data_IF_303547227569
#
_entry.id   IF_303547227569
#
_cell.length_a   1.000
_cell.length_b   1.000
_cell.length_c   1.000
_cell.angle_alpha   90.00
_cell.angle_beta   90.00
_cell.angle_gamma   90.00
#
_symmetry.space_group_name_H-M   'P 1'
#
loop_
_entity.id
_entity.type
_entity.pdbx_description
1 polymer ?
#
# COMPACT_ATOMS: atom_id res chain seq x y z
N UNK A 1 -36.08 -55.80 47.67
CA UNK A 1 -34.84 -55.60 48.30
C UNK A 1 -33.56 -54.89 46.87
N UNK A 2 -33.05 -54.07 47.04
CA UNK A 2 -32.22 -53.78 46.10
C UNK A 2 -31.29 -54.07 45.38
N UNK A 3 -30.68 -53.95 44.00
CA UNK A 3 -29.73 -52.58 43.70
C UNK A 3 -29.49 -52.91 42.81
N UNK A 4 -29.21 -52.09 42.08
CA UNK A 4 -28.54 -52.01 40.06
C UNK A 4 -28.89 -50.42 39.23
N UNK A 5 -27.79 -49.90 39.45
CA UNK A 5 -27.67 -48.17 38.57
C UNK A 5 -28.50 -48.74 37.42
N UNK A 6 -28.75 -48.00 36.61
CA UNK A 6 -28.30 -47.29 35.08
C UNK A 6 -27.22 -46.42 34.89
N UNK A 7 -26.38 -47.30 33.91
CA UNK A 7 -25.26 -46.32 33.03
C UNK A 7 -25.48 -44.85 32.81
N UNK A 8 -24.17 -44.25 32.73
CA UNK A 8 -24.91 -42.53 32.66
C UNK A 8 -24.57 -42.65 31.01
N UNK A 9 -25.30 -42.66 30.14
CA UNK A 9 -25.46 -42.16 28.26
C UNK A 9 -24.47 -41.05 28.44
N UNK A 10 -23.35 -41.08 27.79
CA UNK A 10 -22.49 -39.67 27.54
C UNK A 10 -23.39 -39.20 25.93
N UNK A 11 -24.34 -38.47 26.30
CA UNK A 11 -24.96 -37.34 25.19
C UNK A 11 -23.78 -36.59 24.83
N UNK A 12 -23.29 -36.85 23.83
CA UNK A 12 -22.16 -35.98 22.84
C UNK A 12 -23.21 -34.46 22.73
N UNK A 13 -23.73 -33.27 23.29
CA UNK A 13 -24.34 -32.54 22.74
C UNK A 13 -23.25 -31.50 22.24
N UNK A 14 -24.03 -31.20 20.87
CA UNK A 14 -22.77 -30.30 19.90
C UNK A 14 -22.73 -29.33 20.28
N UNK A 15 -21.74 -28.77 21.21
CA UNK A 15 -21.49 -27.17 21.50
C UNK A 15 -20.97 -26.32 20.02
N UNK A 16 -22.22 -26.14 19.28
CA UNK A 16 -22.36 -25.17 18.56
C UNK A 16 -21.97 -23.50 19.59
N UNK A 17 -20.85 -23.37 19.04
CA UNK A 17 -20.04 -22.16 19.84
C UNK A 17 -21.03 -20.90 19.08
N UNK A 18 -22.38 -20.40 19.35
CA UNK A 18 -22.74 -19.34 19.51
C UNK A 18 -21.71 -18.69 19.22
N UNK A 19 -20.95 -18.21 18.36
CA UNK A 19 -20.36 -17.03 18.21
C UNK A 19 -21.37 -15.51 18.41
N UNK A 20 -21.42 -14.65 19.02
CA UNK A 20 -22.20 -13.80 19.53
C UNK A 20 -22.55 -12.74 18.21
N UNK A 21 -23.74 -12.73 17.67
CA UNK A 21 -24.05 -12.17 16.29
C UNK A 21 -23.48 -10.97 16.22
N UNK A 22 -23.17 -10.01 17.43
CA UNK A 22 -22.10 -8.91 17.41
C UNK A 22 -20.62 -9.00 17.25
N UNK A 23 -20.66 -10.07 17.59
CA UNK A 23 -18.65 -10.22 17.30
C UNK A 23 -18.96 -11.04 15.49
N UNK A 24 -19.74 -11.75 15.64
CA UNK A 24 -20.02 -11.96 13.99
C UNK A 24 -19.92 -10.96 12.86
N UNK A 25 -21.07 -10.11 13.45
CA UNK A 25 -20.94 -8.92 12.60
C UNK A 25 -19.42 -7.75 12.68
N UNK A 26 -18.52 -7.79 14.02
CA UNK A 26 -17.93 -6.93 13.82
C UNK A 26 -16.33 -7.59 13.25
N UNK A 27 -16.50 -8.98 13.06
CA UNK A 27 -15.59 -9.49 12.48
C UNK A 27 -15.72 -9.75 10.53
N UNK A 28 -16.67 -9.86 10.43
CA UNK A 28 -17.10 -9.29 8.70
C UNK A 28 -17.53 -7.86 8.61
N UNK A 29 -17.59 -6.78 8.91
CA UNK A 29 -17.24 -5.98 9.53
C UNK A 29 -15.89 -5.24 8.94
N UNK A 30 -14.81 -5.95 9.75
CA UNK A 30 -13.35 -5.75 9.48
C UNK A 30 -12.78 -6.20 8.07
N UNK A 31 -13.26 -7.57 7.91
CA UNK A 31 -13.24 -8.05 7.02
C UNK A 31 -13.14 -7.81 5.48
N UNK A 32 -14.79 -6.89 5.63
CA UNK A 32 -15.25 -6.07 4.37
C UNK A 32 -14.65 -4.67 4.14
N UNK A 33 -14.20 -4.29 5.60
CA UNK A 33 -13.13 -3.26 5.71
C UNK A 33 -11.78 -3.75 4.77
N UNK A 34 -11.04 -4.68 5.32
CA UNK A 34 -10.03 -4.98 4.44
C UNK A 34 -10.22 -5.33 2.92
N UNK A 35 -11.15 -6.13 2.11
CA UNK A 35 -11.37 -6.38 1.12
C UNK A 35 -11.09 -4.92 0.32
N UNK A 36 -12.41 -3.69 1.17
CA UNK A 36 -12.72 -2.29 0.57
C UNK A 36 -11.31 -2.07 0.58
N UNK A 37 -10.65 -1.97 1.27
CA UNK A 37 -9.33 -0.99 1.30
C UNK A 37 -8.05 -1.62 0.10
N UNK A 38 -8.06 -2.88 -0.06
CA UNK A 38 -7.60 -3.87 -1.34
C UNK A 38 -7.73 -3.15 -2.98
N UNK A 39 -8.94 -3.30 -3.00
CA UNK A 39 -9.93 -2.78 -4.02
C UNK A 39 -9.12 -1.44 -4.05
N UNK A 40 -9.36 -0.18 -3.28
CA UNK A 40 -9.42 0.57 -3.26
C UNK A 40 -7.68 0.85 -4.26
N UNK A 41 -6.91 0.35 -3.67
CA UNK A 41 -5.33 1.05 -3.97
C UNK A 41 -5.33 -0.10 -4.91
N UNK A 42 -6.33 -1.15 -5.64
CA UNK A 42 -5.93 -1.41 -6.83
C UNK A 42 -6.19 -0.44 -7.51
N UNK A 43 -7.56 0.15 -7.69
CA UNK A 43 -8.11 1.45 -8.57
C UNK A 43 -7.18 2.57 -8.69
N UNK A 44 -6.07 3.26 -7.70
CA UNK A 44 -5.18 3.80 -7.31
C UNK A 44 -4.22 3.34 -8.01
N UNK A 45 -3.68 2.25 -8.29
CA UNK A 45 -2.90 1.57 -9.03
C UNK A 45 -2.69 2.16 -10.42
N UNK A 46 -4.25 1.62 -10.88
CA UNK A 46 -4.62 2.00 -12.20
C UNK A 46 -5.16 2.97 -12.81
N UNK A 47 -4.57 4.71 -11.95
CA UNK A 47 -5.04 5.85 -12.14
C UNK A 47 -5.81 6.18 -11.92
N UNK A 48 -6.67 6.04 -10.87
CA UNK A 48 -8.17 6.27 -10.76
C UNK A 48 -8.07 7.10 -9.51
N UNK A 49 -8.86 8.59 -9.75
CA UNK A 49 -8.65 9.24 -8.70
C UNK A 49 -9.21 9.21 -7.27
N UNK A 50 -8.71 9.58 -6.36
CA UNK A 50 -9.21 9.41 -4.89
C UNK A 50 -10.90 8.89 -5.00
N UNK A 51 -11.36 10.02 -5.19
CA UNK A 51 -12.94 10.37 -5.32
C UNK A 51 -13.96 9.38 -6.13
N UNK A 52 -13.15 8.79 -7.28
CA UNK A 52 -13.86 7.88 -8.04
C UNK A 52 -13.38 6.34 -7.73
N UNK A 53 -11.96 6.74 -6.81
CA UNK A 53 -12.50 4.92 -6.15
C UNK A 53 -12.83 4.32 -4.38
N UNK A 54 -13.52 5.89 -3.97
CA UNK A 54 -13.94 5.98 -2.85
C UNK A 54 -15.20 5.54 -3.21
N UNK A 55 -16.40 6.10 -4.46
CA UNK A 55 -17.07 5.78 -5.08
C UNK A 55 -17.36 4.73 -5.67
N UNK A 56 -16.75 4.03 -6.32
CA UNK A 56 -16.69 2.57 -6.26
C UNK A 56 -16.29 1.42 -5.47
N UNK A 57 -15.57 2.00 -4.60
CA UNK A 57 -15.42 0.71 -3.55
C UNK A 57 -16.65 0.76 -2.41
N UNK A 58 -17.51 1.97 -2.31
CA UNK A 58 -18.11 2.06 -1.76
C UNK A 58 -18.03 3.08 -0.08
N UNK A 59 -17.16 3.41 -0.06
CA UNK A 59 -16.45 4.01 0.77
C UNK A 59 -16.33 5.41 1.11
N UNK A 60 -16.88 6.61 2.47
CA UNK A 60 -16.70 7.68 2.48
C UNK A 60 -15.04 8.41 2.08
N UNK A 61 -15.16 9.64 1.35
CA UNK A 61 -14.13 10.13 1.04
C UNK A 61 -12.66 10.31 1.93
N UNK A 62 -13.58 10.53 3.08
CA UNK A 62 -12.56 10.58 4.66
C UNK A 62 -11.81 9.56 4.59
N UNK A 63 -12.89 8.19 4.74
CA UNK A 63 -11.65 6.94 4.82
C UNK A 63 -10.68 6.83 4.14
N UNK A 64 -11.37 6.91 2.42
CA UNK A 64 -9.98 6.86 1.30
C UNK A 64 -8.72 7.93 1.67
N UNK A 65 -9.22 9.19 1.94
CA UNK A 65 -8.06 10.07 2.58
C UNK A 65 -6.70 9.46 3.75
N UNK A 66 -7.76 9.36 4.75
CA UNK A 66 -7.01 8.68 5.58
C UNK A 66 -6.21 7.20 5.33
N UNK A 67 -6.72 6.38 4.92
CA UNK A 67 -6.29 5.43 4.18
C UNK A 67 -4.67 6.01 3.08
N UNK A 68 -5.08 6.84 2.56
CA UNK A 68 -3.70 7.13 1.77
C UNK A 68 -2.68 7.90 2.19
N UNK A 69 -3.54 8.79 3.38
CA UNK A 69 -2.18 9.18 4.57
C UNK A 69 -1.59 8.39 5.47
N UNK A 70 -2.29 7.06 5.83
CA UNK A 70 -1.32 6.11 6.78
C UNK A 70 -0.55 5.47 5.70
N UNK A 71 -0.56 5.85 4.78
CA UNK A 71 0.77 5.15 4.02
C UNK A 71 1.70 6.24 3.20
N UNK A 72 1.53 7.46 4.23
CA UNK A 72 2.76 9.02 3.56
C UNK A 72 2.09 8.87 2.13
N UNK A 73 0.87 8.36 1.87
CA UNK A 73 0.53 8.32 0.24
C UNK A 73 1.10 7.82 -1.04
N UNK A 74 2.54 6.80 -0.25
CA UNK A 74 2.86 5.44 -1.01
C UNK A 74 1.83 4.74 -1.17
N UNK A 75 1.42 4.22 -2.57
CA UNK A 75 0.90 2.96 -2.69
C UNK A 75 1.51 1.56 -2.60
N UNK A 76 0.68 0.91 -1.14
CA UNK A 76 1.43 -0.39 -0.54
C UNK A 76 1.60 -1.52 -1.76
N UNK A 77 2.36 -2.25 -2.08
CA UNK A 77 3.44 -3.11 -3.01
C UNK A 77 2.44 -4.38 -2.34
N UNK A 78 2.02 -4.91 -3.54
CA UNK A 78 1.03 -6.16 -3.54
C UNK A 78 2.16 -6.62 -2.76
N UNK A 79 1.57 -8.16 -2.44
CA UNK A 79 2.68 -9.00 -1.55
C UNK A 79 2.61 -9.85 -2.77
N UNK A 80 4.56 -10.20 -2.44
CA UNK A 80 5.21 -11.04 -3.90
C UNK A 80 4.77 -11.97 -3.61
N UNK A 81 4.50 -13.04 -4.39
CA UNK A 81 4.40 -14.55 -4.90
C UNK A 81 5.22 -14.94 -4.18
N UNK A 82 5.23 -15.82 -3.62
CA UNK A 82 6.46 -16.65 -3.20
C UNK A 82 6.80 -17.13 -4.30
N UNK A 83 7.81 -16.66 -5.00
CA UNK A 83 9.08 -17.94 -6.18
C UNK A 83 9.06 -18.69 -5.21
N UNK A 84 9.06 -19.58 -6.45
CA UNK A 84 8.90 -21.58 -5.71
C UNK A 84 10.36 -22.14 -5.19
N UNK A 85 11.23 -21.38 -5.05
CA UNK A 85 12.25 -21.01 -4.25
C UNK A 85 11.68 -21.32 -2.53
N UNK A 86 10.97 -20.51 -2.36
CA UNK A 86 10.40 -20.76 -0.90
C UNK A 86 9.64 -21.46 -0.70
N UNK A 87 9.28 -21.94 0.78
CA UNK A 87 7.78 -22.51 1.20
C UNK A 87 6.89 -21.71 1.20
N UNK A 88 5.86 -21.88 0.99
CA UNK A 88 4.56 -21.31 0.96
C UNK A 88 3.50 -21.58 1.68
N UNK A 89 2.70 -20.54 2.64
CA UNK A 89 2.08 -20.94 4.01
C UNK A 89 1.42 -22.02 3.89
N UNK A 90 0.66 -22.41 2.61
CA UNK A 90 -0.20 -23.24 2.29
C UNK A 90 1.00 -24.79 2.11
N UNK A 91 1.63 -24.96 1.95
CA UNK A 91 3.10 -25.66 2.23
C UNK A 91 3.78 -26.03 3.42
N UNK A 92 3.44 -24.91 4.14
CA UNK A 92 3.52 -25.13 6.01
C UNK A 92 2.68 -25.45 6.80
N UNK A 93 1.38 -25.29 6.41
CA UNK A 93 0.27 -25.79 6.89
C UNK A 93 0.32 -27.26 6.88
N UNK A 94 0.31 -27.41 5.67
CA UNK A 94 0.21 -29.12 5.12
C UNK A 94 1.53 -29.80 5.56
N UNK A 95 2.81 -29.38 5.71
CA UNK A 95 3.76 -29.77 6.48
C UNK A 95 3.47 -30.13 7.56
N UNK A 96 2.73 -29.31 8.45
CA UNK A 96 2.07 -29.02 9.99
C UNK A 96 1.09 -30.09 10.26
N UNK A 97 0.22 -30.42 9.31
CA UNK A 97 -0.84 -31.39 9.59
C UNK A 97 -0.10 -32.36 9.31
N UNK A 98 0.23 -32.93 8.13
CA UNK A 98 1.56 -34.28 7.85
C UNK A 98 2.38 -35.03 9.11
N UNK A 99 2.71 -34.00 9.49
CA UNK A 99 3.87 -33.77 10.88
C UNK A 99 3.47 -33.92 12.07
N UNK A 100 2.02 -33.73 12.19
CA UNK A 100 0.93 -34.05 13.61
C UNK A 100 0.74 -35.05 13.43
N UNK A 101 0.36 -35.75 12.10
CA UNK A 101 -0.48 -37.24 11.96
C UNK A 101 0.93 -38.15 12.00
N UNK A 102 2.34 -37.59 12.42
CA UNK A 102 3.30 -39.20 12.50
C UNK A 102 4.00 -39.31 11.16
N UNK A 103 3.82 -38.27 10.56
CA UNK A 103 4.22 -38.97 9.14
C UNK A 103 5.70 -38.59 9.35
N UNK A 104 6.70 -39.89 8.46
CA UNK A 104 8.23 -39.52 8.64
C UNK A 104 8.72 -38.04 7.25
N UNK A 105 9.80 -37.41 7.48
CA UNK A 105 10.30 -36.48 6.87
C UNK A 105 10.53 -36.66 5.32
N UNK A 106 10.26 -37.55 5.05
CA UNK A 106 11.07 -38.40 3.73
C UNK A 106 9.56 -38.41 2.73
N UNK A 107 8.59 -38.55 3.78
CA UNK A 107 7.20 -39.20 2.91
C UNK A 107 5.86 -37.59 2.77
N UNK A 108 6.83 -36.91 3.95
CA UNK A 108 6.29 -35.85 3.96
C UNK A 108 6.63 -34.87 2.93
N UNK A 109 7.79 -35.25 2.30
CA UNK A 109 8.58 -34.26 1.06
C UNK A 109 8.19 -34.76 0.06
N UNK A 110 7.70 -35.86 -0.33
CA UNK A 110 6.98 -36.33 -1.02
C UNK A 110 5.81 -36.24 -1.47
N UNK A 111 5.18 -36.02 -0.08
CA UNK A 111 3.30 -35.37 -0.60
C UNK A 111 3.58 -34.05 -0.71
N UNK A 112 4.60 -33.26 -0.33
CA UNK A 112 4.30 -31.55 -0.09
C UNK A 112 4.76 -31.53 -1.93
N UNK A 113 6.03 -32.55 -2.55
CA UNK A 113 6.62 -32.25 -3.48
C UNK A 113 7.39 -31.42 -3.59
N UNK A 114 8.33 -31.30 -2.12
CA UNK A 114 9.79 -30.86 -1.55
C UNK A 114 10.91 -31.99 -1.64
N UNK A 115 12.35 -31.33 -1.38
CA UNK A 115 12.92 -32.38 -0.92
C UNK A 115 12.88 -32.36 0.51
N UNK A 116 13.42 -33.41 1.06
CA UNK A 116 13.86 -34.26 2.32
C UNK A 116 14.31 -33.44 3.37
N UNK A 117 15.51 -33.08 2.23
CA UNK A 117 16.46 -32.01 3.21
C UNK A 117 15.50 -30.42 3.47
N UNK A 118 14.74 -29.76 2.86
CA UNK A 118 14.12 -28.63 2.96
C UNK A 118 13.33 -29.05 3.87
N UNK A 119 12.30 -30.01 4.19
CA UNK A 119 11.23 -30.12 4.99
C UNK A 119 11.72 -30.35 6.54
N UNK A 120 13.41 -31.20 6.38
CA UNK A 120 14.19 -31.56 7.69
C UNK A 120 14.69 -29.98 8.48
N UNK A 121 15.02 -29.11 7.67
CA UNK A 121 15.50 -28.10 8.04
C UNK A 121 14.36 -27.35 8.62
N UNK A 122 13.01 -27.09 7.17
CA UNK A 122 12.04 -25.88 8.43
C UNK A 122 11.30 -26.50 9.26
N UNK A 123 11.33 -28.10 9.68
CA UNK A 123 10.74 -28.56 11.17
C UNK A 123 11.77 -28.07 11.92
N UNK A 124 13.58 -28.24 12.06
CA UNK A 124 14.66 -28.00 13.09
C UNK A 124 14.30 -26.67 12.79
N UNK A 125 14.10 -25.58 12.35
CA UNK A 125 13.97 -23.89 12.51
C UNK A 125 12.81 -23.67 12.78
N UNK A 126 11.37 -24.38 12.76
CA UNK A 126 10.14 -23.63 13.50
C UNK A 126 9.45 -24.53 14.15
N UNK A 127 10.21 -25.11 14.55
CA UNK A 127 10.04 -26.31 16.15
C UNK A 127 10.48 -25.42 17.35
N UNK A 128 9.39 -25.36 18.45
CA UNK A 128 10.33 -24.80 19.61
C UNK A 128 11.26 -25.37 20.33
N UNK A 129 12.22 -24.89 20.55
CA UNK A 129 13.42 -26.00 21.02
C UNK A 129 13.16 -25.67 22.61
N UNK A 130 12.13 -25.46 23.32
CA UNK A 130 11.82 -25.52 25.20
C UNK A 130 10.62 -26.05 25.16
N UNK A 131 10.75 -26.43 26.74
CA UNK A 131 10.20 -27.18 27.05
C UNK A 131 9.69 -28.73 26.57
N UNK A 132 9.06 -29.41 27.53
CA UNK A 132 9.02 -31.20 27.47
C UNK A 132 8.12 -31.20 26.44
N UNK A 133 7.50 -30.55 25.28
CA UNK A 133 6.80 -30.68 24.38
C UNK A 133 7.60 -30.50 23.09
N UNK A 134 8.69 -29.83 22.84
CA UNK A 134 9.65 -29.29 21.68
C UNK A 134 9.58 -29.86 20.34
N UNK A 135 9.52 -31.51 20.47
CA UNK A 135 9.37 -32.65 19.35
C UNK A 135 7.77 -32.30 18.81
N UNK A 136 6.83 -31.72 19.43
CA UNK A 136 5.53 -32.15 19.03
C UNK A 136 4.53 -30.29 18.29
N UNK A 137 5.33 -29.33 18.67
CA UNK A 137 4.75 -28.68 18.08
C UNK A 137 5.52 -27.50 16.98
N UNK A 138 5.80 -28.02 15.41
CA UNK A 138 5.55 -27.45 14.69
C UNK A 138 4.62 -26.19 14.34
N UNK A 139 5.13 -24.65 14.21
CA UNK A 139 3.93 -24.11 14.19
C UNK A 139 4.06 -22.97 12.98
N UNK A 140 3.17 -23.34 11.85
CA UNK A 140 3.40 -22.84 10.35
C UNK A 140 3.15 -21.66 10.61
N UNK A 141 2.16 -20.24 11.12
CA UNK A 141 2.15 -18.86 10.97
C UNK A 141 3.40 -18.36 11.65
N UNK A 142 4.16 -18.69 12.54
CA UNK A 142 5.10 -18.25 13.54
C UNK A 142 6.56 -18.63 12.68
N UNK A 143 6.28 -19.83 11.65
CA UNK A 143 8.27 -19.91 10.85
C UNK A 143 7.86 -19.02 9.92
N UNK A 144 6.49 -19.23 9.13
CA UNK A 144 5.70 -17.89 7.97
C UNK A 144 6.31 -16.41 8.02
N UNK A 145 5.72 -16.23 9.78
CA UNK A 145 6.10 -14.77 10.13
C UNK A 145 7.58 -14.22 10.30
N UNK A 146 8.41 -15.64 10.88
CA UNK A 146 10.09 -15.37 10.70
C UNK A 146 10.59 -15.40 9.07
N UNK A 147 10.15 -16.23 8.63
CA UNK A 147 10.60 -16.18 7.06
C UNK A 147 10.17 -14.62 6.41
N UNK A 148 9.23 -13.63 6.41
CA UNK A 148 8.82 -12.58 6.18
C UNK A 148 10.21 -12.02 6.62
N UNK A 149 9.87 -12.02 8.08
CA UNK A 149 11.22 -11.10 8.88
C UNK A 149 12.20 -10.81 8.42
N UNK A 150 13.25 -12.41 7.91
CA UNK A 150 13.84 -12.54 7.51
C UNK A 150 14.10 -11.80 5.88
N UNK A 151 13.33 -11.95 5.61
CA UNK A 151 13.19 -11.65 3.75
C UNK A 151 12.99 -10.12 3.63
N UNK A 152 12.87 -9.16 4.92
CA UNK A 152 12.96 -7.71 5.06
C UNK A 152 13.63 -6.78 4.48
N UNK A 153 14.84 -7.50 4.92
CA UNK A 153 16.89 -6.71 4.41
C UNK A 153 16.13 -5.37 4.81
N UNK A 154 16.13 -4.68 5.60
CA UNK A 154 15.57 -3.86 6.09
C UNK A 154 17.56 -3.08 5.78
N UNK A 155 17.57 -1.42 5.41
CA UNK A 155 18.48 -0.76 4.99
C UNK A 155 18.81 0.32 6.18
N UNK A 156 19.89 0.31 6.58
CA UNK A 156 20.40 1.27 7.58
C UNK A 156 20.32 2.72 7.23
N UNK A 157 19.31 3.33 8.04
CA UNK A 157 18.84 4.92 8.08
C UNK A 157 19.77 5.64 8.34
N UNK A 158 20.06 6.61 6.97
CA UNK A 158 20.66 8.15 8.07
C UNK A 158 20.27 8.44 9.20
N UNK A 159 19.51 8.42 9.56
CA UNK A 159 18.39 9.10 10.90
C UNK A 159 18.80 7.60 11.73
N UNK A 160 19.41 6.69 11.69
CA UNK A 160 19.54 5.35 12.83
C UNK A 160 20.97 6.53 13.44
N UNK A 161 21.36 7.54 13.20
CA UNK A 161 22.46 8.59 14.24
C UNK A 161 21.78 9.53 14.88
N UNK A 162 21.49 9.22 16.15
CA UNK A 162 20.77 10.00 17.31
C UNK A 162 21.13 11.72 17.15
N UNK A 163 22.23 11.82 17.11
CA UNK A 163 22.80 13.10 17.25
C UNK A 163 22.45 14.07 15.61
N UNK A 164 22.48 13.50 14.68
CA UNK A 164 21.61 13.87 13.06
C UNK A 164 20.26 14.11 13.46
N UNK A 165 19.60 13.15 13.90
CA UNK A 165 17.94 12.90 14.64
C UNK A 165 17.75 14.37 15.12
N UNK A 166 18.62 14.60 16.62
CA UNK A 166 18.40 15.40 17.34
C UNK A 166 17.91 16.97 16.29
N UNK A 167 19.58 17.33 15.42
CA UNK A 167 19.71 18.18 14.98
C UNK A 167 18.32 18.67 14.14
N UNK A 168 18.44 18.00 12.94
CA UNK A 168 17.58 18.29 12.38
C UNK A 168 15.91 17.95 12.56
N UNK A 169 15.30 17.84 13.82
CA UNK A 169 14.33 17.84 14.64
C UNK A 169 14.29 19.16 14.83
N UNK A 170 15.22 19.74 15.91
CA UNK A 170 15.54 21.13 16.45
C UNK A 170 15.11 21.90 15.28
N UNK A 171 15.63 21.86 14.43
CA UNK A 171 15.99 22.84 13.34
C UNK A 171 14.25 22.95 12.34
N UNK A 172 14.08 21.62 12.59
CA UNK A 172 12.49 20.99 11.79
C UNK A 172 11.29 22.23 13.13
N UNK A 173 11.98 21.84 14.23
CA UNK A 173 11.14 23.11 15.31
C UNK A 173 10.78 24.64 15.23
N UNK A 174 11.96 24.99 14.79
CA UNK A 174 12.24 26.50 14.19
C UNK A 174 11.90 26.86 13.19
N UNK A 175 11.23 26.29 12.34
CA UNK A 175 10.76 25.92 10.55
C UNK A 175 11.74 25.99 9.67
N UNK A 176 13.03 25.93 9.72
CA UNK A 176 13.65 25.78 8.75
C UNK A 176 13.19 24.62 7.60
N UNK A 177 13.52 24.90 6.47
CA UNK A 177 13.21 24.22 5.30
C UNK A 177 14.20 23.12 5.44
N UNK A 178 13.75 21.86 5.08
CA UNK A 178 15.11 20.94 4.15
C UNK A 178 16.53 21.13 3.62
N UNK A 179 16.57 22.22 2.67
CA UNK A 179 17.52 22.60 2.36
C UNK A 179 18.38 23.61 3.53
N UNK A 180 17.62 24.04 3.79
CA UNK A 180 18.05 24.86 5.01
C UNK A 180 18.66 24.53 5.72
N UNK A 181 18.32 23.14 6.25
CA UNK A 181 18.77 21.83 7.22
C UNK A 181 20.09 21.73 6.87
N UNK A 182 19.74 20.95 5.37
CA UNK A 182 20.90 20.71 4.72
C UNK A 182 22.26 21.21 4.45
N UNK A 183 22.01 22.44 3.68
CA UNK A 183 23.14 23.74 4.18
C UNK A 183 24.00 24.08 5.13
N UNK A 184 23.16 24.27 6.06
CA UNK A 184 23.55 24.35 7.94
C UNK A 184 24.63 23.35 8.06
N UNK A 185 23.63 22.14 8.72
CA UNK A 185 24.66 20.91 8.62
C UNK A 185 25.92 20.88 7.78
N UNK A 186 26.05 21.08 6.50
CA UNK A 186 27.51 20.82 5.22
C UNK A 186 28.28 22.05 6.33
N UNK A 187 27.93 22.91 6.60
CA UNK A 187 28.88 24.11 6.68
C UNK A 187 29.03 23.74 8.66
N UNK A 188 28.00 23.85 9.34
CA UNK A 188 28.82 23.21 10.37
C UNK A 188 29.85 22.16 10.55
N UNK A 189 29.36 20.76 10.20
CA UNK A 189 30.26 19.50 10.12
C UNK A 189 30.45 19.10 8.97
N UNK A 190 31.64 20.42 8.24
CA UNK A 190 32.37 20.14 6.61
C UNK A 190 33.01 18.61 7.00
N UNK A 191 34.04 17.88 7.52
CA UNK A 191 34.55 17.06 8.22
C UNK A 191 33.91 15.71 8.31
N UNK A 192 32.33 15.62 8.88
CA UNK A 192 31.90 14.57 9.37
C UNK A 192 30.57 14.13 8.92
N UNK A 193 31.28 13.00 7.46
CA UNK A 193 30.05 12.60 6.69
C UNK A 193 29.09 11.54 7.02
N UNK A 194 28.60 11.47 8.52
CA UNK A 194 27.72 10.79 9.43
C UNK A 194 26.46 12.26 8.96
N UNK A 195 27.16 13.04 9.58
CA UNK A 195 26.60 14.44 9.57
C UNK A 195 25.46 15.25 7.96
N UNK A 196 26.18 14.56 7.20
CA UNK A 196 25.54 15.00 5.34
C UNK A 196 24.44 14.34 5.41
N UNK A 197 23.35 15.45 5.09
CA UNK A 197 21.84 14.63 4.89
C UNK A 197 21.81 15.68 3.56
N UNK A 198 20.94 15.15 2.71
CA UNK A 198 20.34 15.89 1.65
C UNK A 198 19.14 16.59 1.99
N UNK A 199 18.37 17.14 1.48
CA UNK A 199 17.16 18.09 1.56
C UNK A 199 15.93 16.58 1.34
N UNK A 200 15.93 15.80 0.21
CA UNK A 200 15.66 14.84 0.10
C UNK A 200 15.43 13.85 0.94
N UNK A 201 16.47 13.60 1.63
CA UNK A 201 16.42 12.51 2.45
C UNK A 201 15.76 12.99 3.81
N UNK A 202 15.85 14.41 4.18
CA UNK A 202 14.83 14.57 5.22
C UNK A 202 13.43 14.73 4.91
N UNK A 203 12.93 14.89 3.29
CA UNK A 203 11.69 15.05 2.66
C UNK A 203 11.35 13.54 3.02
N UNK A 204 12.34 12.81 2.53
CA UNK A 204 11.63 10.99 2.40
C UNK A 204 11.11 10.54 3.97
N UNK A 205 12.05 11.22 4.86
CA UNK A 205 11.58 10.82 6.33
C UNK A 205 10.88 11.53 6.69
N UNK A 206 9.98 12.43 6.51
CA UNK A 206 9.00 13.17 7.21
C UNK A 206 7.62 12.11 6.55
N UNK A 207 7.79 12.19 5.09
CA UNK A 207 6.30 11.67 4.08
C UNK A 207 6.33 10.25 4.39
N UNK A 208 7.36 9.93 4.74
CA UNK A 208 7.50 7.87 4.48
C UNK A 208 6.37 7.58 5.98
N UNK A 209 5.82 8.06 6.75
CA UNK A 209 5.91 7.57 7.90
C UNK A 209 6.94 7.46 9.18
N UNK A 210 8.08 7.86 9.55
CA UNK A 210 8.49 8.08 10.35
C UNK A 210 9.98 7.09 10.51
N UNK A 211 10.64 7.01 8.93
CA UNK A 211 11.49 6.40 8.61
C UNK A 211 12.73 6.35 9.06
N UNK A 212 13.14 6.04 10.48
CA UNK A 212 14.15 6.30 10.95
C UNK A 212 14.12 6.97 12.12
N UNK A 213 13.39 7.02 12.85
CA UNK A 213 13.42 7.90 14.14
C UNK A 213 13.28 9.38 14.14
N UNK A 214 12.97 9.65 13.26
CA UNK A 214 11.91 10.93 12.95
C UNK A 214 10.37 11.09 13.71
N UNK A 215 10.25 11.76 14.15
CA UNK A 215 8.79 11.71 14.13
C UNK A 215 8.09 12.18 13.81
N UNK A 216 6.85 11.68 13.58
CA UNK A 216 5.78 11.60 12.04
C UNK A 216 4.95 13.31 12.00
N UNK A 217 4.50 13.66 13.34
CA UNK A 217 4.29 15.53 13.18
C UNK A 217 4.92 16.21 12.54
N UNK A 218 6.45 16.11 12.46
CA UNK A 218 7.12 17.29 12.42
C UNK A 218 6.88 17.71 10.95
N UNK A 219 6.48 17.23 9.80
CA UNK A 219 5.75 17.49 8.52
C UNK A 219 4.88 19.26 8.95
N UNK A 220 4.38 19.21 10.19
CA UNK A 220 3.30 20.32 10.46
C UNK A 220 4.66 21.55 10.40
N UNK A 221 5.77 21.37 10.89
CA UNK A 221 6.40 22.38 10.97
C UNK A 221 6.83 22.84 9.19
N UNK A 222 6.75 22.69 8.87
CA UNK A 222 6.94 22.93 7.25
C UNK A 222 5.75 24.01 6.79
N UNK A 223 6.30 24.69 5.73
CA UNK A 223 5.30 25.96 5.47
C UNK A 223 3.86 25.38 4.91
N UNK A 224 4.04 24.05 4.13
CA UNK A 224 2.79 23.41 3.87
C UNK A 224 2.20 22.66 4.41
N UNK A 225 2.92 22.11 5.45
CA UNK A 225 2.13 21.64 6.96
C UNK A 225 1.44 20.14 6.21
N UNK A 226 2.24 19.28 4.85
CA UNK A 226 1.59 18.17 4.49
C UNK A 226 2.01 17.11 5.13
N UNK A 227 1.08 16.14 5.42
CA UNK A 227 2.02 14.61 5.93
C UNK A 227 1.53 13.67 4.66
N UNK A 228 1.43 14.59 3.31
CA UNK A 228 1.78 13.45 2.21
C UNK A 228 2.35 14.44 1.27
N UNK A 229 3.69 13.73 0.85
CA UNK A 229 4.66 14.76 -0.62
C UNK A 229 3.43 14.64 -1.88
N UNK A 230 3.56 15.99 -2.27
CA UNK A 230 3.15 16.34 -3.30
C UNK A 230 3.71 15.22 -5.07
N UNK A 231 3.28 14.59 -5.56
CA UNK A 231 4.03 14.11 -6.57
C UNK A 231 4.01 14.81 -7.43
N UNK A 232 5.66 14.62 -8.04
CA UNK A 232 6.12 15.56 -9.31
C UNK A 232 5.51 15.34 -10.76
N UNK A 233 4.47 14.70 -10.59
CA UNK A 233 4.13 14.13 -11.56
C UNK A 233 2.67 14.00 -11.59
N UNK A 234 2.05 14.67 -12.13
CA UNK A 234 0.11 14.59 -11.95
C UNK A 234 -0.14 12.99 -12.65
N UNK A 235 -0.87 12.05 -11.50
CA UNK A 235 -1.14 10.92 -12.23
C UNK A 235 -2.17 11.31 -13.67
N UNK A 236 -1.58 10.72 -14.82
CA UNK A 236 -1.73 10.59 -15.94
C UNK A 236 -3.43 11.08 -15.96
N UNK A 237 -3.90 12.47 -16.56
CA UNK A 237 -4.94 12.85 -16.88
C UNK A 237 -4.88 12.03 -17.57
N UNK A 238 -6.44 11.00 -17.39
CA UNK A 238 -7.04 10.43 -18.70
C UNK A 238 -7.82 12.02 -19.22
N UNK A 239 -7.17 12.75 -20.19
CA UNK A 239 -7.87 13.38 -20.93
C UNK A 239 -8.87 13.14 -21.41
N UNK A 240 -10.41 13.34 -20.84
CA UNK A 240 -11.35 12.68 -21.70
C UNK A 240 -11.37 13.07 -22.98
N UNK A 241 -11.50 12.13 -23.79
CA UNK A 241 -11.76 12.29 -25.70
C UNK A 241 -12.31 13.86 -25.65
N UNK A 242 -11.74 14.48 -26.37
CA UNK A 242 -12.22 15.92 -26.80
C UNK A 242 -13.93 15.56 -27.06
N UNK A 243 -14.62 16.19 -26.42
CA UNK A 243 -16.44 15.51 -27.19
C UNK A 243 -16.20 16.44 -28.47
N UNK A 244 -17.10 16.11 -29.38
CA UNK A 244 -16.63 15.90 -31.20
C UNK A 244 -15.52 16.39 -31.61
N UNK A 245 -14.53 15.53 -31.09
CA UNK A 245 -13.27 14.62 -32.09
C UNK A 245 -13.67 14.32 -33.37
N UNK A 246 -13.91 15.05 -34.46
CA UNK A 246 -14.14 14.45 -35.84
C UNK A 246 -13.07 13.58 -36.15
N UNK A 247 -12.48 12.45 -36.53
CA UNK A 247 -12.08 11.50 -36.90
C UNK A 247 -11.32 12.01 -38.26
N UNK A 248 -9.67 11.93 -38.04
CA UNK A 248 -9.50 11.90 -39.77
C UNK A 248 -9.72 11.36 -40.93
N UNK A 249 -10.77 10.11 -40.49
CA UNK A 249 -11.37 9.60 -41.40
C UNK A 249 -12.52 10.20 -41.83
N UNK A 250 -12.99 11.02 -40.68
CA UNK A 250 -14.19 11.75 -41.54
C UNK A 250 -14.05 13.30 -41.72
N UNK A 251 -12.75 13.49 -42.48
CA UNK A 251 -12.67 15.31 -43.04
C UNK A 251 -13.59 14.70 -43.92
N UNK A 252 -13.99 16.06 -44.29
CA UNK A 252 -14.74 16.13 -45.68
C UNK A 252 -13.77 16.03 -46.38
N UNK A 253 -14.08 15.50 -48.46
CA UNK A 253 -12.91 15.17 -49.25
C UNK A 253 -12.88 16.84 -49.72
N UNK A 254 -13.68 18.05 -49.87
CA UNK A 254 -13.19 19.16 -50.06
C UNK A 254 -11.94 19.78 -49.75
N UNK A 255 -11.55 19.13 -48.55
CA UNK A 255 -9.99 19.44 -47.99
C UNK A 255 -8.79 18.87 -48.39
N UNK A 256 -9.18 17.82 -49.14
CA UNK A 256 -8.24 17.32 -49.78
C UNK A 256 -7.82 17.78 -50.99
N UNK A 257 -8.60 18.42 -52.13
CA UNK A 257 -8.24 19.12 -53.21
C UNK A 257 -7.75 20.67 -52.90
N UNK A 258 -7.73 21.48 -51.96
CA UNK A 258 -7.11 22.56 -51.76
C UNK A 258 -7.44 23.81 -52.68
N UNK A 259 -8.87 23.60 -53.33
CA UNK A 259 -9.84 23.91 -54.83
C UNK A 259 -10.45 25.30 -54.13
N UNK A 260 -10.49 25.04 -52.58
CA UNK A 260 -11.84 26.21 -51.87
C UNK A 260 -11.13 27.24 -51.13
N UNK A 261 -10.56 28.56 -51.44
CA UNK A 261 -10.53 29.74 -50.50
C UNK A 261 -11.11 29.28 -49.19
N UNK A 262 -10.30 29.28 -48.27
CA UNK A 262 -10.97 29.18 -46.77
C UNK A 262 -10.65 30.49 -46.57
N UNK A 263 -11.99 31.22 -46.75
CA UNK A 263 -12.68 32.43 -45.81
C UNK A 263 -13.82 33.11 -46.60
N UNK A 264 -14.82 33.50 -46.81
CA UNK A 264 -15.50 34.47 -47.66
C UNK A 264 -15.87 35.55 -46.22
N UNK A 265 -15.44 36.25 -46.12
CA UNK A 265 -15.97 37.32 -45.30
C UNK A 265 -17.55 37.61 -45.95
N UNK A 266 -18.55 37.96 -44.67
CA UNK A 266 -19.60 38.67 -45.49
C UNK A 266 -19.78 40.25 -45.41
N UNK A 267 -20.02 39.95 -46.78
CA UNK A 267 -20.40 41.42 -47.24
C UNK A 267 -21.16 42.52 -46.53
N UNK A 268 -20.68 43.53 -45.82
CA UNK A 268 -21.46 44.26 -45.54
C UNK A 268 -23.11 44.79 -45.93
N UNK A 269 -23.96 44.65 -45.23
CA UNK A 269 -25.36 44.86 -45.85
C UNK A 269 -25.38 46.48 -45.59
N UNK A 270 -25.62 47.21 -46.72
CA UNK A 270 -25.06 48.56 -47.12
C UNK A 270 -25.50 49.53 -46.33
N UNK A 271 -24.39 50.55 -46.36
CA UNK A 271 -25.06 51.36 -45.59
C UNK A 271 -26.09 52.72 -46.09
N UNK A 272 -27.01 52.81 -45.32
CA UNK A 272 -28.30 53.69 -45.71
C UNK A 272 -27.71 55.01 -45.89
N UNK A 273 -27.25 55.34 -47.30
CA UNK A 273 -26.63 57.00 -47.00
C UNK A 273 -28.09 58.00 -46.69
N UNK A 274 -28.12 58.74 -45.64
CA UNK A 274 -28.47 59.79 -44.89
C UNK A 274 -28.25 60.48 -46.06
N UNK A 275 -29.20 61.35 -46.88
CA UNK A 275 -29.30 62.43 -47.56
C UNK A 275 -29.33 63.85 -46.35
N UNK A 276 -28.15 64.56 -46.65
CA UNK A 276 -27.66 65.53 -46.05
C UNK A 276 -28.60 66.89 -46.92
N UNK A 277 -30.01 67.58 -46.59
CA UNK A 277 -30.61 68.21 -47.61
C UNK A 277 -30.01 69.50 -47.13
N UNK A 278 -29.54 70.47 -47.63
CA UNK A 278 -29.18 71.87 -47.86
C UNK A 278 -30.59 72.89 -47.12
N UNK A 279 -30.69 73.56 -46.80
CA UNK A 279 -31.19 74.94 -46.20
C UNK A 279 -32.52 74.91 -46.54
#
# INVERSE_FOLDING_TARGET
MPIGTPVRGWRIQPVVATLDFCEVLYVWSKYELVGKQARFWVLITQGSTLTAACDAVGVNRRTGRRWRQATGGRIPLPEAETSGRYLSLEERLRIADLHLGGTGVRAIAALVGRSAVTISRELARGGSKTGPQARTKYAPYAAQKQAELRGRRPKASKFDHPELVFVVQKKLCLKWSPDQISDHLAAVFPDRQEMRVSPEVICQALYGGGRGGLRVDLHQHLRTGRAIRRPRRPAAKNSGKIPDMTMISERPTEVEGRAAPVHEFPRPVGLATRRVTPM
#
